data_IF_540988323886
#
_entry.id   IF_540988323886
#
_cell.length_a   1.000
_cell.length_b   1.000
_cell.length_c   1.000
_cell.angle_alpha   90.00
_cell.angle_beta   90.00
_cell.angle_gamma   90.00
#
_symmetry.space_group_name_H-M   'P 1'
#
loop_
_entity.id
_entity.type
_entity.pdbx_description
1 polymer ?
#
# COMPACT_ATOMS: atom_id res chain seq x y z
N UNK A 1 -18.01 -11.35 49.96
CA UNK A 1 -18.65 -11.28 49.24
C UNK A 1 -17.77 -10.58 48.09
N UNK A 2 -17.84 -11.39 47.08
CA UNK A 2 -17.13 -10.81 45.90
C UNK A 2 -17.83 -10.71 45.36
N UNK A 3 -18.05 -9.90 44.20
CA UNK A 3 -18.59 -8.91 42.50
C UNK A 3 -18.31 -7.35 42.97
N UNK A 4 -17.38 -6.54 41.88
CA UNK A 4 -17.27 -6.81 40.37
C UNK A 4 -16.57 -6.34 39.94
N UNK A 5 -15.26 -6.87 39.66
CA UNK A 5 -14.36 -6.35 38.66
C UNK A 5 -15.30 -6.48 37.51
N UNK A 6 -15.56 -4.87 37.58
CA UNK A 6 -16.01 -4.23 36.01
C UNK A 6 -14.78 -4.40 34.89
N UNK A 7 -14.78 -5.72 33.79
CA UNK A 7 -13.53 -5.78 32.75
C UNK A 7 -14.42 -4.77 31.84
N UNK A 8 -13.39 -3.88 31.95
CA UNK A 8 -13.86 -2.53 31.12
C UNK A 8 -13.01 -3.74 29.32
N UNK A 9 -14.36 -3.61 28.89
CA UNK A 9 -13.72 -4.42 27.39
C UNK A 9 -13.58 -3.68 26.70
N UNK A 10 -12.41 -3.35 26.84
CA UNK A 10 -11.76 -2.71 25.40
C UNK A 10 -11.77 -3.03 24.21
N UNK A 11 -12.80 -3.43 23.49
CA UNK A 11 -13.13 -3.78 22.40
C UNK A 11 -12.06 -2.86 21.20
N UNK A 12 -10.53 -2.52 21.62
CA UNK A 12 -10.28 -1.74 20.12
C UNK A 12 -9.97 -3.23 19.63
N UNK A 13 -10.16 -2.68 17.71
CA UNK A 13 -9.21 -3.56 16.52
C UNK A 13 -8.18 -3.18 16.91
N UNK A 14 -7.53 -4.70 16.72
CA UNK A 14 -5.69 -4.45 16.85
C UNK A 14 -4.71 -3.85 16.16
N UNK A 15 -3.95 -2.85 16.51
CA UNK A 15 -3.33 -2.24 15.64
C UNK A 15 -2.54 -2.64 14.82
N UNK A 16 -2.59 -4.32 14.95
CA UNK A 16 -1.91 -4.80 13.58
C UNK A 16 -2.30 -4.76 12.02
N UNK A 17 -3.97 -4.39 12.30
CA UNK A 17 -4.76 -4.49 11.56
C UNK A 17 -4.71 -2.99 10.45
N UNK A 18 -4.10 -1.81 10.75
CA UNK A 18 -3.91 -0.95 10.27
C UNK A 18 -2.45 -1.03 9.05
N UNK A 19 -2.26 -2.43 9.43
CA UNK A 19 -0.67 -2.40 9.22
C UNK A 19 -0.91 -3.04 7.90
N UNK A 20 -2.07 -4.06 8.19
CA UNK A 20 -2.60 -5.30 6.97
C UNK A 20 -3.24 -4.40 6.32
N UNK A 21 -4.33 -3.34 6.63
CA UNK A 21 -4.72 -2.83 5.18
C UNK A 21 -3.89 -2.62 4.17
N UNK A 22 -2.47 -1.51 5.09
CA UNK A 22 -1.49 -0.76 4.20
C UNK A 22 -0.82 -2.21 3.00
N UNK A 23 -0.37 -3.13 4.06
CA UNK A 23 0.34 -3.57 3.26
C UNK A 23 -0.73 -4.83 2.20
N UNK A 24 -2.07 -4.95 2.27
CA UNK A 24 -2.88 -5.14 1.49
C UNK A 24 -2.91 -4.38 -0.19
N UNK A 25 -3.26 -3.08 0.67
CA UNK A 25 -2.95 -2.06 -0.55
C UNK A 25 -1.92 -1.57 -1.61
N UNK A 26 -0.39 -2.19 -0.78
CA UNK A 26 0.60 -1.95 -1.35
C UNK A 26 0.57 -3.25 -2.39
N UNK A 27 0.49 -4.45 -2.05
CA UNK A 27 0.24 -6.02 -2.34
C UNK A 27 -1.15 -5.96 -4.10
N UNK A 28 -1.73 -5.28 -4.00
CA UNK A 28 -2.73 -4.81 -5.15
C UNK A 28 -2.29 -4.23 -6.08
N UNK A 29 -1.43 -3.08 -5.59
CA UNK A 29 -0.68 -1.94 -6.44
C UNK A 29 0.22 -3.19 -7.64
N UNK A 30 1.23 -3.86 -6.35
CA UNK A 30 2.19 -4.27 -7.17
C UNK A 30 1.37 -5.37 -8.17
N UNK A 31 0.34 -6.15 -7.74
CA UNK A 31 -0.32 -7.10 -8.73
C UNK A 31 -0.42 -6.36 -10.00
N UNK A 32 -1.02 -5.31 -9.84
CA UNK A 32 -1.07 -4.32 -11.02
C UNK A 32 -0.06 -3.86 -11.79
N UNK A 33 0.95 -3.71 -11.46
CA UNK A 33 2.59 -3.14 -11.68
C UNK A 33 3.05 -4.69 -12.58
N UNK A 34 2.68 -5.80 -12.14
CA UNK A 34 2.98 -7.00 -12.62
C UNK A 34 2.09 -7.34 -13.81
N UNK A 35 0.86 -7.15 -13.71
CA UNK A 35 0.00 -7.37 -14.98
C UNK A 35 0.48 -6.22 -16.14
N UNK A 36 0.51 -4.59 -15.63
CA UNK A 36 0.89 -4.00 -16.88
C UNK A 36 2.38 -4.79 -17.57
N UNK A 37 3.10 -4.61 -16.74
CA UNK A 37 4.68 -5.56 -17.03
C UNK A 37 4.17 -6.44 -18.09
N UNK A 38 3.28 -7.60 -18.10
CA UNK A 38 3.12 -8.51 -18.61
C UNK A 38 2.61 -8.31 -20.17
N UNK A 39 1.54 -6.84 -20.15
CA UNK A 39 0.86 -6.47 -21.05
C UNK A 39 2.22 -5.94 -22.12
N UNK A 40 3.16 -4.95 -21.26
CA UNK A 40 4.11 -4.58 -22.24
C UNK A 40 4.89 -5.72 -22.92
N UNK A 41 5.47 -6.87 -22.49
CA UNK A 41 6.42 -8.12 -22.65
C UNK A 41 5.58 -8.84 -23.71
N UNK A 42 4.52 -9.06 -23.56
CA UNK A 42 3.99 -10.07 -24.60
C UNK A 42 3.88 -9.10 -25.77
N UNK A 43 3.77 -7.62 -26.01
CA UNK A 43 3.55 -7.16 -26.95
C UNK A 43 5.53 -6.88 -28.01
N UNK A 44 5.50 -6.93 -29.29
CA UNK A 44 6.49 -6.77 -29.86
C UNK A 44 6.50 -5.87 -30.37
N UNK A 45 5.62 -5.03 -30.42
CA UNK A 45 5.89 -3.32 -31.00
C UNK A 45 4.98 -2.56 -30.36
N UNK A 46 5.03 -1.18 -30.33
CA UNK A 46 4.11 -0.13 -29.68
C UNK A 46 3.10 -0.08 -30.35
N UNK A 47 2.01 -0.43 -29.71
CA UNK A 47 0.92 -0.40 -30.25
C UNK A 47 0.00 0.47 -29.03
N UNK A 48 -0.83 1.71 -29.76
CA UNK A 48 -1.18 2.85 -29.12
C UNK A 48 -2.40 2.27 -28.39
N UNK A 49 -3.00 1.22 -28.28
CA UNK A 49 -3.86 0.88 -27.96
C UNK A 49 -3.74 0.44 -26.23
N UNK A 50 -2.59 -1.09 -26.52
CA UNK A 50 -1.84 -1.07 -25.33
C UNK A 50 -1.20 -0.39 -24.33
N UNK A 51 -0.33 1.13 -24.70
CA UNK A 51 -0.59 2.26 -24.25
C UNK A 51 -1.52 2.37 -23.47
N UNK A 52 -2.40 2.77 -23.97
CA UNK A 52 -4.05 3.40 -23.37
C UNK A 52 -4.70 1.96 -22.64
N UNK A 53 -4.32 0.90 -22.25
CA UNK A 53 -4.74 -0.07 -21.19
C UNK A 53 -3.81 -0.29 -20.33
N UNK A 54 -2.45 -0.11 -21.17
CA UNK A 54 -1.48 0.22 -19.66
C UNK A 54 -1.68 1.63 -18.99
N UNK A 55 -2.32 2.44 -19.39
CA UNK A 55 -2.75 3.59 -18.44
C UNK A 55 -3.12 3.90 -17.51
N UNK A 56 -4.80 3.15 -18.15
CA UNK A 56 -5.88 2.95 -17.28
C UNK A 56 -5.79 2.12 -15.95
N UNK A 57 -4.38 0.86 -15.87
CA UNK A 57 -3.97 -0.01 -15.40
C UNK A 57 -3.24 0.85 -14.13
N UNK A 58 -2.19 1.78 -14.73
CA UNK A 58 -1.02 2.17 -13.99
C UNK A 58 -1.34 3.66 -12.99
N UNK A 59 -2.07 4.30 -14.16
CA UNK A 59 -2.63 5.72 -13.54
C UNK A 59 -3.40 5.74 -11.92
N UNK A 60 -4.48 4.84 -12.25
CA UNK A 60 -4.74 5.16 -10.39
C UNK A 60 -4.19 3.58 -9.43
N UNK A 61 -2.65 2.91 -10.29
CA UNK A 61 -2.64 2.67 -8.91
C UNK A 61 -1.27 3.53 -8.55
N UNK A 62 -1.10 4.26 -9.29
CA UNK A 62 0.23 5.25 -8.73
C UNK A 62 -0.11 6.42 -7.93
N UNK A 63 -1.62 6.92 -8.68
CA UNK A 63 -2.04 7.97 -7.62
C UNK A 63 -2.35 7.28 -5.86
N UNK A 64 -2.85 6.10 -5.96
CA UNK A 64 -2.99 5.13 -4.80
C UNK A 64 -1.76 4.56 -4.12
N UNK A 65 -0.47 4.96 -4.51
CA UNK A 65 1.09 4.42 -4.39
C UNK A 65 1.37 6.00 -3.58
N UNK A 66 0.79 7.20 -4.25
CA UNK A 66 1.64 8.61 -3.44
C UNK A 66 0.70 9.08 -2.81
N UNK A 67 -0.61 8.79 -2.55
CA UNK A 67 -1.04 8.54 -1.56
C UNK A 67 -0.65 8.03 -0.46
N UNK A 68 -0.41 6.92 -0.46
CA UNK A 68 0.35 5.74 0.87
C UNK A 68 1.26 6.16 1.22
N UNK A 69 2.29 6.59 -0.21
CA UNK A 69 3.82 7.37 0.43
C UNK A 69 3.52 8.68 1.35
N UNK A 70 2.68 9.60 0.51
CA UNK A 70 2.89 10.94 1.43
C UNK A 70 2.02 10.88 2.82
N UNK A 71 1.21 9.50 3.40
CA UNK A 71 0.89 9.63 4.66
C UNK A 71 1.50 8.71 5.64
N UNK A 72 2.78 8.01 4.86
CA UNK A 72 3.38 7.38 6.24
C UNK A 72 4.25 8.73 6.84
N UNK A 73 4.79 8.14 7.68
CA UNK A 73 5.55 9.24 8.41
C UNK A 73 7.03 9.70 7.84
N UNK A 74 7.57 10.38 7.97
CA UNK A 74 9.17 10.94 7.87
C UNK A 74 9.66 9.99 7.91
N UNK A 75 10.52 9.50 7.83
CA UNK A 75 11.74 8.32 8.28
C UNK A 75 12.37 9.81 9.02
N UNK A 76 12.62 9.56 10.37
CA UNK A 76 13.18 10.65 11.31
C UNK A 76 14.56 9.84 10.84
N UNK A 77 15.66 10.71 10.00
CA UNK A 77 17.26 10.13 9.55
C UNK A 77 17.38 10.16 11.20
N UNK A 78 18.46 9.31 11.56
CA UNK A 78 19.07 9.07 12.85
C UNK A 78 19.53 9.68 12.36
N UNK A 79 20.15 10.90 12.43
CA UNK A 79 21.73 11.62 12.96
C UNK A 79 22.58 10.83 13.42
N UNK A 80 23.03 9.84 12.54
CA UNK A 80 24.72 9.49 13.14
C UNK A 80 25.86 10.62 13.43
N UNK A 81 25.27 11.59 14.23
CA UNK A 81 26.50 12.65 14.61
C UNK A 81 27.49 11.38 15.16
N UNK A 82 27.83 11.03 14.37
CA UNK A 82 29.41 10.12 15.48
C UNK A 82 30.23 11.36 16.19
N UNK A 83 30.43 11.47 16.94
CA UNK A 83 31.37 11.98 18.11
C UNK A 83 32.98 11.77 17.71
#
# INVERSE_FOLDING_TARGET
>A
MSNSERTNNTWQPDPAWDYYILWHSLHHIKAKIDGALGNIKDEEYAALHVDLDIRKILEPASELLIEIVDSLPEKEEEDDEEE
#
